data_IF_383379046732
#
_entry.id   IF_383379046732
#
_cell.length_a   1.000
_cell.length_b   1.000
_cell.length_c   1.000
_cell.angle_alpha   90.00
_cell.angle_beta   90.00
_cell.angle_gamma   90.00
#
_symmetry.space_group_name_H-M   'P 1'
#
loop_
_entity.id
_entity.type
_entity.pdbx_description
1 polymer ?
#
# COMPACT_ATOMS: atom_id res chain seq x y z
N UNK A 1 -65.99 86.20 -13.03
CA UNK A 1 -65.83 84.64 -14.14
C UNK A 1 -64.51 84.89 -14.72
N UNK A 2 -64.00 84.18 -14.51
CA UNK A 2 -62.38 83.46 -14.65
C UNK A 2 -62.08 82.58 -14.63
N UNK A 3 -61.53 81.99 -16.55
CA UNK A 3 -60.49 81.63 -17.06
C UNK A 3 -59.38 81.01 -16.76
N UNK A 4 -59.84 79.80 -18.03
CA UNK A 4 -58.44 79.17 -18.36
C UNK A 4 -57.06 78.97 -17.70
N UNK A 5 -56.30 77.54 -17.74
CA UNK A 5 -55.43 77.35 -17.68
C UNK A 5 -54.57 75.90 -17.91
N UNK A 6 -54.01 76.00 -19.60
CA UNK A 6 -53.40 74.59 -19.88
C UNK A 6 -52.83 73.48 -19.20
N UNK A 7 -52.31 72.59 -19.37
CA UNK A 7 -51.74 71.56 -18.88
C UNK A 7 -50.46 71.57 -19.98
N UNK A 8 -49.25 71.80 -19.40
CA UNK A 8 -47.80 71.69 -19.77
C UNK A 8 -47.45 70.28 -20.72
N UNK A 9 -46.77 70.37 -21.29
CA UNK A 9 -46.12 69.26 -22.21
C UNK A 9 -45.08 68.44 -21.32
N UNK A 10 -45.51 66.58 -21.51
CA UNK A 10 -44.64 65.57 -21.18
C UNK A 10 -43.17 65.84 -21.50
N UNK A 11 -42.14 65.77 -20.46
CA UNK A 11 -40.37 65.53 -20.72
C UNK A 11 -40.40 64.55 -21.09
N UNK A 12 -39.42 64.54 -22.00
CA UNK A 12 -39.18 62.61 -22.74
C UNK A 12 -38.71 61.84 -21.48
N UNK A 13 -38.96 60.82 -21.59
CA UNK A 13 -38.35 59.80 -20.31
C UNK A 13 -36.63 59.75 -20.59
N UNK A 14 -36.32 59.66 -20.23
CA UNK A 14 -34.72 59.73 -19.68
C UNK A 14 -34.27 58.06 -19.93
N UNK A 15 -34.08 57.26 -21.71
CA UNK A 15 -33.84 56.45 -21.78
C UNK A 15 -32.81 55.71 -21.34
N UNK A 16 -31.53 56.33 -20.91
CA UNK A 16 -30.24 56.54 -20.38
C UNK A 16 -30.11 56.07 -18.84
N UNK A 17 -31.05 56.60 -17.82
CA UNK A 17 -30.98 55.96 -16.57
C UNK A 17 -31.15 54.40 -16.40
N UNK A 18 -32.07 53.67 -17.55
CA UNK A 18 -31.82 52.19 -17.37
C UNK A 18 -30.63 50.97 -17.55
N UNK A 19 -30.11 51.94 -18.57
CA UNK A 19 -28.69 51.76 -19.11
C UNK A 19 -27.58 51.44 -18.31
N UNK A 20 -27.70 52.93 -17.39
CA UNK A 20 -26.40 53.07 -16.17
C UNK A 20 -26.80 52.38 -14.82
N UNK A 21 -28.35 51.86 -14.56
CA UNK A 21 -28.78 50.82 -13.34
C UNK A 21 -28.38 49.71 -14.21
N UNK A 22 -28.36 48.94 -15.34
CA UNK A 22 -28.15 47.49 -16.01
C UNK A 22 -26.41 47.63 -16.01
N UNK A 23 -25.67 48.77 -15.67
CA UNK A 23 -24.40 48.67 -16.17
C UNK A 23 -23.45 49.14 -14.51
N UNK A 24 -24.71 49.10 -14.04
CA UNK A 24 -23.97 49.71 -12.28
C UNK A 24 -24.39 47.99 -11.63
N UNK A 25 -25.62 47.35 -11.71
CA UNK A 25 -25.97 45.74 -11.45
C UNK A 25 -24.85 44.38 -11.92
N UNK A 26 -24.52 45.05 -13.25
CA UNK A 26 -23.38 44.47 -14.01
C UNK A 26 -21.57 44.46 -13.12
N UNK A 27 -21.69 45.48 -12.77
CA UNK A 27 -20.35 45.95 -12.26
C UNK A 27 -20.63 45.00 -10.30
N UNK A 28 -21.65 45.22 -9.78
CA UNK A 28 -21.87 44.74 -8.77
C UNK A 28 -22.27 43.28 -8.92
N UNK A 29 -22.61 42.93 -9.50
CA UNK A 29 -22.94 41.24 -9.72
C UNK A 29 -20.94 41.23 -9.93
N UNK A 30 -20.58 41.40 -10.78
CA UNK A 30 -18.98 40.93 -11.54
C UNK A 30 -17.99 40.82 -9.92
N UNK A 31 -18.61 42.00 -9.08
CA UNK A 31 -17.66 42.53 -7.61
C UNK A 31 -18.27 41.46 -6.82
N UNK A 32 -19.18 40.81 -6.91
CA UNK A 32 -19.72 39.99 -5.84
C UNK A 32 -19.08 38.73 -6.39
N UNK A 33 -18.66 38.13 -7.54
CA UNK A 33 -18.34 37.04 -8.00
C UNK A 33 -16.88 37.03 -8.06
N UNK A 34 -16.02 38.50 -7.62
CA UNK A 34 -14.79 38.41 -7.50
C UNK A 34 -14.38 38.06 -5.83
N UNK A 35 -15.54 38.60 -5.59
CA UNK A 35 -15.60 38.63 -3.87
C UNK A 35 -15.78 36.98 -3.32
N UNK A 36 -16.66 36.39 -4.29
CA UNK A 36 -16.51 35.32 -3.59
C UNK A 36 -16.35 34.27 -4.26
N UNK A 37 -15.23 34.21 -5.51
CA UNK A 37 -14.04 33.37 -5.89
C UNK A 37 -12.79 33.99 -4.97
N UNK A 38 -12.83 34.83 -4.61
CA UNK A 38 -11.79 35.60 -3.39
C UNK A 38 -11.96 35.19 -1.70
N UNK A 39 -13.12 34.80 -1.60
CA UNK A 39 -13.32 33.84 -0.64
C UNK A 39 -13.46 32.45 -0.53
N UNK A 40 -13.75 31.99 -1.48
CA UNK A 40 -13.69 30.84 -1.60
C UNK A 40 -12.34 30.23 -1.96
N UNK A 41 -11.20 31.28 -2.68
CA UNK A 41 -9.65 30.61 -2.64
C UNK A 41 -9.18 31.36 -1.55
N UNK A 42 -9.70 32.29 -0.47
CA UNK A 42 -9.22 32.64 1.10
C UNK A 42 -9.50 31.31 2.12
N UNK A 43 -10.77 30.34 1.68
CA UNK A 43 -11.72 29.10 2.27
C UNK A 43 -10.57 28.23 1.86
N UNK A 44 -10.13 28.18 0.81
CA UNK A 44 -9.23 27.02 0.16
C UNK A 44 -8.01 27.18 0.78
N UNK A 45 -7.40 28.63 0.73
CA UNK A 45 -6.34 28.99 1.63
C UNK A 45 -5.81 28.87 3.20
N UNK A 46 -7.37 29.04 4.02
CA UNK A 46 -7.37 28.95 4.88
C UNK A 46 -7.58 27.52 5.45
N UNK A 47 -8.04 26.51 4.62
CA UNK A 47 -7.55 25.03 4.68
C UNK A 47 -6.52 24.90 4.65
N UNK A 48 -4.99 25.37 4.38
CA UNK A 48 -3.78 24.84 4.44
C UNK A 48 -3.18 25.88 5.26
N UNK A 49 -3.85 26.77 6.04
CA UNK A 49 -3.25 27.08 7.36
C UNK A 49 -3.48 27.47 8.85
N UNK A 50 -5.06 26.55 8.68
CA UNK A 50 -5.01 25.76 10.04
C UNK A 50 -3.98 24.66 10.52
N UNK A 51 -3.68 25.18 12.19
CA UNK A 51 -2.32 25.04 12.99
C UNK A 51 -2.76 23.37 12.25
N UNK A 52 -1.58 22.67 12.05
CA UNK A 52 -1.32 21.22 11.75
C UNK A 52 -1.11 20.66 13.42
N UNK A 53 -1.92 20.33 13.95
CA UNK A 53 -1.87 20.03 15.31
C UNK A 53 -1.01 18.46 15.49
N UNK A 54 0.21 19.08 16.18
CA UNK A 54 1.33 18.18 16.01
C UNK A 54 1.61 16.89 16.91
N UNK A 55 0.55 16.69 17.45
CA UNK A 55 0.02 15.20 18.06
C UNK A 55 -0.35 14.13 17.16
N UNK A 56 -0.91 14.92 15.73
CA UNK A 56 -1.34 13.82 14.92
C UNK A 56 -0.33 13.28 14.17
N UNK A 57 0.85 14.09 14.21
CA UNK A 57 1.81 13.62 13.48
C UNK A 57 3.53 13.74 13.87
N UNK A 58 3.55 13.52 15.24
CA UNK A 58 4.86 13.08 16.58
C UNK A 58 4.62 11.92 17.27
N UNK A 59 5.82 10.87 16.87
CA UNK A 59 5.56 9.93 17.81
C UNK A 59 7.08 10.39 18.49
N UNK A 60 6.69 10.62 20.13
CA UNK A 60 7.79 10.45 20.78
C UNK A 60 9.10 9.33 20.85
N UNK A 61 9.92 9.39 20.36
CA UNK A 61 10.93 8.45 19.62
C UNK A 61 11.50 7.41 21.12
N UNK A 62 11.09 6.16 20.37
CA UNK A 62 10.93 5.22 21.32
C UNK A 62 12.47 5.26 21.95
N UNK A 63 12.34 4.44 23.37
CA UNK A 63 14.00 4.44 23.86
C UNK A 63 14.78 3.13 23.36
N UNK A 64 14.05 2.51 22.89
CA UNK A 64 14.65 1.08 21.56
C UNK A 64 15.26 1.98 20.38
N UNK A 65 14.75 2.82 19.42
CA UNK A 65 15.28 3.38 18.24
C UNK A 65 16.26 4.14 18.67
N UNK A 66 16.37 4.92 20.03
CA UNK A 66 18.05 5.98 19.92
C UNK A 66 18.93 4.92 20.43
N UNK A 67 18.98 3.71 20.78
CA UNK A 67 20.05 3.12 20.55
C UNK A 67 20.67 2.19 20.11
N UNK A 68 19.75 1.78 18.32
CA UNK A 68 20.02 1.18 17.31
C UNK A 68 20.61 1.82 15.90
N UNK A 69 22.19 1.71 16.19
CA UNK A 69 22.86 2.43 14.99
C UNK A 69 22.04 1.98 13.71
N UNK A 70 21.66 0.73 13.48
CA UNK A 70 20.71 0.34 12.35
C UNK A 70 20.12 1.31 11.23
N UNK A 71 19.13 2.00 11.87
CA UNK A 71 18.10 2.95 11.64
C UNK A 71 18.93 4.43 11.32
N UNK A 72 19.32 5.07 11.93
CA UNK A 72 20.17 6.28 11.81
C UNK A 72 21.12 6.17 10.54
N UNK A 73 21.56 4.77 9.83
CA UNK A 73 22.67 4.55 8.79
C UNK A 73 21.71 4.72 7.72
N UNK A 74 20.55 4.34 7.52
CA UNK A 74 19.06 4.43 6.68
C UNK A 74 19.14 6.04 6.22
N UNK A 75 18.76 6.68 7.53
CA UNK A 75 18.65 8.22 6.92
C UNK A 75 19.51 9.02 6.82
N UNK A 76 20.73 8.92 7.38
CA UNK A 76 21.89 9.54 7.53
C UNK A 76 23.15 9.51 6.00
N UNK A 77 23.05 7.91 5.34
CA UNK A 77 23.23 7.93 4.39
C UNK A 77 22.13 7.62 3.00
N UNK A 78 21.75 7.81 2.09
CA UNK A 78 20.78 8.29 1.26
C UNK A 78 21.01 6.94 0.05
N UNK A 79 22.61 6.19 0.42
CA UNK A 79 23.11 5.09 -0.60
C UNK A 79 23.57 4.30 0.04
N UNK A 80 23.20 3.68 1.64
CA UNK A 80 23.96 2.87 2.12
C UNK A 80 23.28 1.27 1.16
N UNK A 81 24.73 0.71 0.77
CA UNK A 81 24.20 -0.27 -0.20
C UNK A 81 23.68 -1.78 0.87
N UNK A 82 22.48 -2.31 0.92
CA UNK A 82 22.33 -2.96 1.23
C UNK A 82 22.74 -4.73 1.07
N UNK A 83 23.11 -5.29 2.07
CA UNK A 83 23.94 -6.42 1.73
C UNK A 83 23.29 -7.36 0.77
N UNK A 84 23.55 -8.42 -0.29
CA UNK A 84 23.05 -9.12 -0.61
C UNK A 84 22.25 -10.60 -0.18
N UNK A 85 23.06 -10.37 1.24
CA UNK A 85 22.03 -11.92 2.01
C UNK A 85 21.08 -10.92 2.92
N UNK A 86 21.02 -9.70 3.45
CA UNK A 86 19.55 -8.90 3.77
C UNK A 86 18.70 -9.09 2.74
N UNK A 87 18.75 -8.52 1.38
CA UNK A 87 17.90 -8.94 0.44
C UNK A 87 17.78 -10.05 0.28
N UNK A 88 18.39 -11.48 0.19
CA UNK A 88 17.83 -13.08 0.35
C UNK A 88 16.72 -13.28 0.89
N UNK A 89 17.41 -12.85 2.59
CA UNK A 89 16.48 -13.02 3.34
C UNK A 89 14.71 -12.69 3.40
N UNK A 90 15.03 -11.37 3.23
CA UNK A 90 12.97 -10.70 2.56
C UNK A 90 12.85 -11.83 1.72
N UNK A 91 13.22 -12.66 0.77
CA UNK A 91 12.83 -13.45 0.11
C UNK A 91 12.63 -15.13 0.30
N UNK A 92 13.53 -15.37 1.69
CA UNK A 92 12.78 -16.43 2.41
C UNK A 92 11.70 -16.44 3.13
N UNK A 93 11.73 -15.03 4.34
CA UNK A 93 10.86 -14.62 4.79
C UNK A 93 9.24 -14.94 3.92
N UNK A 94 9.33 -14.32 2.79
CA UNK A 94 8.08 -14.16 1.84
C UNK A 94 8.00 -15.61 1.40
N UNK A 95 8.31 -16.85 1.14
CA UNK A 95 7.98 -18.23 0.95
C UNK A 95 8.07 -18.94 1.93
N UNK A 96 8.58 -18.58 2.84
CA UNK A 96 7.65 -18.96 3.67
C UNK A 96 6.78 -18.78 4.48
N UNK A 97 6.11 -18.34 4.65
CA UNK A 97 5.05 -16.76 4.41
C UNK A 97 3.64 -18.18 3.65
N UNK A 98 4.47 -17.77 2.84
CA UNK A 98 2.90 -18.43 1.57
C UNK A 98 2.86 -19.96 1.51
N UNK A 99 3.96 -20.81 1.89
CA UNK A 99 4.34 -22.15 1.78
C UNK A 99 3.91 -22.80 3.36
N UNK A 100 4.40 -21.98 4.27
CA UNK A 100 3.88 -22.61 5.68
C UNK A 100 2.82 -21.57 6.39
N UNK A 101 1.81 -21.43 5.94
CA UNK A 101 0.54 -20.69 6.12
C UNK A 101 -0.51 -20.48 6.79
N UNK A 102 -0.08 -21.17 8.17
CA UNK A 102 -0.52 -21.80 9.22
C UNK A 102 0.21 -21.76 10.27
N UNK A 103 1.30 -20.94 10.58
CA UNK A 103 2.44 -21.26 11.88
C UNK A 103 2.49 -19.47 12.15
N UNK A 104 3.48 -19.80 13.18
CA UNK A 104 4.08 -19.00 13.45
C UNK A 104 5.62 -18.48 12.81
N UNK A 105 5.66 -17.45 12.20
CA UNK A 105 6.81 -16.82 11.29
C UNK A 105 7.79 -16.04 12.04
N UNK A 106 8.72 -16.10 12.69
CA UNK A 106 9.22 -15.13 13.26
C UNK A 106 10.24 -14.65 12.36
N UNK A 107 10.71 -13.15 12.23
CA UNK A 107 11.58 -12.64 11.79
C UNK A 107 12.81 -13.10 11.79
N UNK A 108 12.95 -14.05 12.35
CA UNK A 108 14.94 -14.44 12.56
C UNK A 108 14.62 -15.90 11.88
N UNK A 109 13.90 -16.08 10.73
CA UNK A 109 13.91 -17.67 9.95
C UNK A 109 14.38 -17.07 9.07
N UNK A 110 15.47 -18.32 8.70
CA UNK A 110 16.75 -17.46 7.92
C UNK A 110 17.75 -16.69 7.94
N UNK A 111 17.50 -16.04 9.12
CA UNK A 111 17.99 -14.41 8.39
C UNK A 111 19.80 -15.21 8.62
N UNK A 112 20.41 -14.17 8.10
CA UNK A 112 21.94 -14.27 8.00
C UNK A 112 22.79 -14.54 9.05
N UNK A 113 23.19 -15.46 9.61
CA UNK A 113 23.94 -16.06 10.67
C UNK A 113 23.85 -16.63 11.14
N UNK A 114 21.89 -17.02 11.14
CA UNK A 114 21.34 -18.12 12.38
C UNK A 114 21.64 -19.52 11.56
N UNK A 115 22.29 -20.46 12.73
CA UNK A 115 22.23 -21.99 12.28
C UNK A 115 21.49 -22.69 12.30
N UNK A 116 20.32 -22.45 12.90
CA UNK A 116 19.07 -22.97 12.91
C UNK A 116 18.42 -23.36 11.31
N UNK A 117 18.76 -22.81 10.21
CA UNK A 117 17.99 -23.19 8.55
C UNK A 117 19.47 -22.90 8.40
N UNK A 118 19.47 -23.75 7.19
CA UNK A 118 20.68 -23.83 5.95
C UNK A 118 20.52 -22.85 4.42
N UNK A 119 21.64 -23.08 4.29
CA UNK A 119 21.76 -22.00 3.36
C UNK A 119 20.85 -21.58 2.54
N UNK A 120 19.91 -22.95 2.44
CA UNK A 120 18.63 -22.76 1.57
C UNK A 120 17.32 -23.24 2.66
N UNK A 121 17.04 -22.92 3.06
CA UNK A 121 16.14 -23.14 4.23
C UNK A 121 14.52 -23.50 3.38
N UNK A 122 14.42 -25.00 3.85
CA UNK A 122 12.97 -25.41 3.75
C UNK A 122 12.10 -24.90 4.87
N UNK A 123 11.17 -23.99 4.35
CA UNK A 123 10.25 -23.90 5.37
C UNK A 123 9.49 -25.34 6.21
N UNK A 124 8.98 -25.78 5.99
CA UNK A 124 8.72 -27.23 6.07
C UNK A 124 9.38 -28.52 6.96
N UNK A 125 10.39 -28.29 6.83
CA UNK A 125 11.34 -28.81 7.78
C UNK A 125 12.43 -27.70 8.71
N UNK A 126 12.03 -26.53 8.61
CA UNK A 126 12.72 -25.45 9.65
C UNK A 126 12.38 -25.36 11.20
N UNK A 127 12.99 -25.82 12.02
CA UNK A 127 12.93 -25.62 13.20
C UNK A 127 12.73 -24.23 13.74
N UNK A 128 12.82 -23.08 13.10
CA UNK A 128 12.43 -21.95 13.57
C UNK A 128 11.15 -21.52 13.30
N UNK A 129 10.14 -21.93 12.70
CA UNK A 129 8.43 -21.82 12.61
C UNK A 129 7.99 -22.73 13.92
N UNK A 130 6.82 -22.18 14.10
CA UNK A 130 6.33 -22.76 15.41
C UNK A 130 4.97 -23.19 15.24
N UNK A 131 3.97 -24.14 15.13
CA UNK A 131 3.06 -25.28 15.04
C UNK A 131 2.31 -24.75 16.35
N UNK A 132 0.65 -24.98 16.25
CA UNK A 132 -0.38 -25.11 17.34
C UNK A 132 0.26 -25.74 18.28
N UNK A 133 1.29 -27.19 18.26
CA UNK A 133 1.19 -28.21 19.20
C UNK A 133 2.97 -27.70 19.97
N UNK A 134 3.86 -26.47 19.55
CA UNK A 134 5.47 -27.03 19.36
C UNK A 134 5.26 -26.66 21.34
N UNK A 135 6.43 -27.57 21.86
CA UNK A 135 6.48 -27.09 22.99
C UNK A 135 6.97 -26.04 23.54
N UNK A 136 8.13 -25.14 22.52
CA UNK A 136 8.38 -23.61 22.39
C UNK A 136 7.02 -22.92 22.60
N UNK A 137 6.13 -23.31 22.07
CA UNK A 137 5.36 -21.40 21.59
C UNK A 137 5.22 -20.75 22.63
N UNK A 138 4.85 -21.51 23.85
CA UNK A 138 4.68 -20.54 25.26
C UNK A 138 5.99 -19.68 25.31
N UNK A 139 7.05 -20.46 25.56
CA UNK A 139 8.13 -19.20 25.71
C UNK A 139 8.35 -18.42 24.41
N UNK A 140 8.58 -18.61 23.16
CA UNK A 140 8.67 -17.43 22.01
C UNK A 140 7.56 -16.19 22.19
N UNK A 141 6.04 -16.76 22.57
CA UNK A 141 4.56 -15.45 22.53
C UNK A 141 4.95 -15.02 23.45
N UNK A 142 5.89 -15.54 24.99
CA UNK A 142 6.32 -14.20 26.00
C UNK A 142 7.35 -13.63 25.87
N UNK A 143 7.95 -13.82 25.04
CA UNK A 143 9.13 -12.66 24.30
C UNK A 143 8.19 -11.05 24.09
N UNK A 144 7.28 -11.27 23.50
CA UNK A 144 6.45 -10.03 23.51
C UNK A 144 7.00 -8.75 22.39
N UNK A 145 7.46 -8.94 20.82
CA UNK A 145 8.59 -7.66 20.67
C UNK A 145 7.77 -6.64 20.69
N UNK A 146 8.29 -5.38 19.62
CA UNK A 146 7.61 -4.15 19.93
C UNK A 146 6.97 -3.95 18.98
N UNK A 147 6.22 -4.87 17.82
CA UNK A 147 4.99 -4.86 17.00
C UNK A 147 4.56 -6.54 16.42
N UNK A 148 3.67 -6.99 17.14
CA UNK A 148 3.12 -8.42 16.42
C UNK A 148 1.90 -8.03 15.14
N UNK A 149 2.30 -8.79 13.96
CA UNK A 149 1.64 -9.06 12.77
C UNK A 149 0.46 -9.75 12.71
N UNK A 150 -0.74 -9.32 12.69
CA UNK A 150 -1.73 -10.56 12.08
C UNK A 150 -2.04 -10.71 10.79
N UNK A 151 -1.26 -12.04 10.42
CA UNK A 151 -2.26 -12.45 9.15
C UNK A 151 -2.60 -13.99 8.82
N UNK A 152 -4.58 -13.77 8.70
CA UNK A 152 -5.01 -15.16 8.93
C UNK A 152 -4.43 -16.01 7.68
N UNK A 153 -4.24 -17.28 7.59
CA UNK A 153 -4.12 -18.37 6.85
C UNK A 153 -4.70 -18.04 5.64
N UNK A 154 -5.67 -17.85 5.22
CA UNK A 154 -6.15 -17.56 3.53
C UNK A 154 -5.68 -16.51 2.95
N UNK A 155 -5.07 -15.22 3.95
CA UNK A 155 -4.92 -13.84 3.76
C UNK A 155 -3.01 -14.15 3.07
N UNK A 156 -2.49 -15.67 3.74
CA UNK A 156 -0.94 -15.40 3.57
C UNK A 156 -0.91 -15.90 1.96
N UNK A 157 -1.49 -15.30 1.10
CA UNK A 157 -0.85 -15.39 -0.48
C UNK A 157 0.00 -14.44 -0.87
N UNK A 158 0.27 -14.37 -1.95
CA UNK A 158 1.44 -13.70 -2.26
C UNK A 158 1.03 -12.14 -2.70
N UNK A 159 0.32 -11.55 -1.91
CA UNK A 159 -0.54 -9.94 -2.15
C UNK A 159 -0.10 -9.62 -0.50
N UNK A 160 -0.75 -11.13 0.01
CA UNK A 160 -0.10 -10.55 1.67
C UNK A 160 1.16 -10.86 1.96
N UNK A 161 1.61 -11.64 2.11
CA UNK A 161 2.96 -12.14 2.22
C UNK A 161 3.63 -10.95 1.09
N UNK A 162 3.85 -10.67 0.60
CA UNK A 162 4.55 -9.30 -0.05
C UNK A 162 4.46 -8.25 0.68
N UNK A 163 3.68 -8.07 1.08
CA UNK A 163 2.98 -6.62 2.39
C UNK A 163 3.75 -6.78 3.69
N UNK A 164 3.99 -8.04 3.91
CA UNK A 164 4.50 -8.07 5.65
C UNK A 164 5.50 -8.06 6.02
N UNK A 165 6.79 -8.47 4.52
CA UNK A 165 7.93 -8.76 4.54
C UNK A 165 9.24 -7.52 5.26
N UNK A 166 8.77 -6.78 4.77
CA UNK A 166 9.35 -5.27 5.29
C UNK A 166 9.04 -5.32 6.86
N UNK A 167 7.55 -4.93 7.31
CA UNK A 167 7.67 -5.13 8.68
C UNK A 167 7.85 -6.06 9.39
N UNK A 168 7.61 -6.97 9.02
CA UNK A 168 8.50 -8.32 9.64
C UNK A 168 9.71 -8.49 9.48
N UNK A 169 10.73 -8.03 9.00
CA UNK A 169 12.08 -7.97 9.04
C UNK A 169 12.04 -6.86 10.19
N UNK A 170 12.12 -5.90 9.39
CA UNK A 170 12.75 -4.27 10.15
C UNK A 170 12.03 -4.22 11.47
N UNK A 171 10.74 -4.59 11.71
CA UNK A 171 10.32 -4.30 13.38
C UNK A 171 10.23 -5.71 14.01
N UNK A 172 11.42 -6.10 13.83
CA UNK A 172 11.71 -7.54 14.25
C UNK A 172 10.79 -8.59 14.60
N UNK A 173 9.67 -8.53 14.36
CA UNK A 173 8.13 -8.74 14.36
C UNK A 173 8.47 -10.39 14.00
N UNK A 174 7.12 -10.99 14.48
CA UNK A 174 6.26 -12.28 14.21
C UNK A 174 5.14 -12.37 13.31
N UNK A 175 4.81 -12.77 12.52
CA UNK A 175 3.48 -13.35 11.81
C UNK A 175 2.83 -14.51 12.70
N UNK A 176 1.50 -14.03 12.96
CA UNK A 176 0.38 -14.54 13.59
C UNK A 176 -0.64 -15.19 12.92
N UNK A 177 -0.65 -16.00 13.33
CA UNK A 177 -2.29 -16.92 12.14
C UNK A 177 -3.47 -16.71 13.14
N UNK A 178 -4.79 -16.95 12.89
CA UNK A 178 -5.76 -17.06 13.73
C UNK A 178 -5.99 -17.78 14.78
N UNK A 179 -5.13 -18.85 14.94
CA UNK A 179 -5.27 -19.84 15.75
C UNK A 179 -4.52 -19.24 17.30
N UNK A 180 -3.45 -18.58 16.95
CA UNK A 180 -2.36 -18.11 18.32
C UNK A 180 -3.55 -17.16 18.90
N UNK A 181 -4.41 -16.26 18.25
CA UNK A 181 -5.65 -15.68 18.65
C UNK A 181 -6.71 -16.34 19.80
N UNK A 182 -6.54 -17.53 19.60
CA UNK A 182 -7.88 -18.28 19.93
C UNK A 182 -7.43 -19.46 21.02
N UNK A 183 -5.85 -19.74 21.00
CA UNK A 183 -5.11 -20.59 21.62
C UNK A 183 -5.22 -20.47 23.43
N UNK A 184 -5.35 -21.11 24.00
CA UNK A 184 -4.85 -20.51 25.35
C UNK A 184 -4.19 -21.69 25.64
N UNK A 185 -2.62 -20.84 25.94
CA UNK A 185 -1.35 -22.02 26.47
C UNK A 185 -1.63 -21.92 27.77
N UNK A 186 -1.24 -23.55 28.04
CA UNK A 186 -0.95 -23.68 29.29
C UNK A 186 0.40 -23.76 30.27
N UNK A 187 0.92 -22.57 30.97
CA UNK A 187 1.56 -22.16 31.71
C UNK A 187 1.90 -23.12 33.26
N UNK A 188 2.65 -23.88 33.23
CA UNK A 188 3.26 -24.96 33.95
C UNK A 188 3.57 -23.82 35.18
N UNK A 189 4.82 -22.82 35.19
CA UNK A 189 5.56 -21.96 36.37
C UNK A 189 3.74 -21.47 37.02
N UNK A 190 3.24 -21.13 36.01
CA UNK A 190 1.56 -20.50 36.92
C UNK A 190 0.65 -21.03 37.29
N UNK A 191 1.06 -22.19 36.98
CA UNK A 191 -0.75 -22.71 36.94
C UNK A 191 -1.89 -22.67 36.38
N UNK A 192 -1.91 -21.40 34.74
CA UNK A 192 -3.10 -21.01 34.26
C UNK A 192 -2.89 -21.10 32.86
N UNK A 193 -3.75 -21.34 32.58
CA UNK A 193 -3.64 -21.14 30.87
C UNK A 193 -4.01 -19.58 30.35
N UNK A 194 -3.30 -19.14 29.52
CA UNK A 194 -3.00 -17.94 29.30
C UNK A 194 -3.47 -17.89 27.54
N UNK A 195 -4.28 -16.54 27.26
CA UNK A 195 -4.51 -16.20 25.45
C UNK A 195 -3.03 -15.42 25.21
N UNK A 196 -3.13 -15.48 24.49
CA UNK A 196 -1.69 -14.26 23.34
C UNK A 196 -2.32 -12.81 24.43
N UNK A 197 -3.12 -12.64 24.24
CA UNK A 197 -3.53 -11.42 24.71
C UNK A 197 -3.26 -11.20 26.48
N UNK A 198 -3.00 -11.97 26.82
CA UNK A 198 -3.00 -12.06 28.28
C UNK A 198 -1.21 -12.20 28.43
N UNK A 199 -0.49 -12.74 27.55
CA UNK A 199 0.85 -12.80 27.16
C UNK A 199 1.17 -11.38 27.14
N UNK A 200 1.09 -10.78 26.11
CA UNK A 200 1.55 -10.12 25.37
C UNK A 200 0.48 -8.32 24.97
N UNK A 201 -0.11 -7.90 26.30
CA UNK A 201 -1.12 -6.90 26.34
C UNK A 201 -0.95 -5.77 25.87
N UNK A 202 0.36 -5.54 26.35
CA UNK A 202 1.18 -4.11 25.63
C UNK A 202 1.62 -4.06 24.65
N UNK A 203 1.52 -4.95 23.93
CA UNK A 203 2.73 -5.30 22.21
C UNK A 203 1.41 -5.15 21.34
N UNK A 204 1.93 -3.95 20.47
CA UNK A 204 1.44 -3.07 19.42
C UNK A 204 0.75 -4.32 18.46
N UNK A 205 -0.48 -4.65 17.68
CA UNK A 205 -1.14 -5.57 16.46
C UNK A 205 -1.21 -4.74 15.49
N UNK A 206 -0.22 -4.70 14.00
CA UNK A 206 -0.49 -5.03 13.14
C UNK A 206 -1.70 -5.53 12.53
N UNK A 207 -2.22 -5.10 11.43
CA UNK A 207 -3.54 -5.52 10.26
C UNK A 207 -2.81 -4.53 8.99
N UNK A 208 -3.54 -5.69 8.32
CA UNK A 208 -3.30 -5.07 6.82
C UNK A 208 -4.53 -4.66 6.02
N UNK A 209 -5.64 -4.92 6.94
CA UNK A 209 -6.48 -4.69 6.04
C UNK A 209 -7.88 -4.35 7.63
N UNK A 210 -8.62 -3.45 7.35
CA UNK A 210 -9.66 -2.79 8.05
C UNK A 210 -10.77 -3.96 8.36
N UNK A 211 -10.92 -5.12 7.55
CA UNK A 211 -11.70 -6.07 7.45
C UNK A 211 -10.90 -6.92 8.53
N UNK A 212 -9.38 -7.09 8.65
CA UNK A 212 -8.49 -8.31 9.21
C UNK A 212 -9.14 -7.65 11.01
N UNK A 213 -8.52 -5.93 11.13
CA UNK A 213 -9.07 -5.42 12.16
C UNK A 213 -9.93 -5.22 12.59
N UNK A 214 -11.45 -5.23 12.15
CA UNK A 214 -13.16 -5.78 12.82
C UNK A 214 -12.91 -7.23 13.51
N UNK A 215 -12.84 -7.77 12.37
CA UNK A 215 -13.04 -9.40 13.06
C UNK A 215 -12.26 -9.60 13.86
N UNK A 216 -11.14 -9.11 14.80
CA UNK A 216 -10.71 -9.28 15.49
C UNK A 216 -10.63 -8.57 16.61
N UNK A 217 -10.70 -7.10 16.30
CA UNK A 217 -10.84 -5.99 17.92
C UNK A 217 -11.83 -6.24 18.10
N UNK A 218 -13.28 -6.65 17.15
CA UNK A 218 -14.69 -6.64 17.61
C UNK A 218 -15.01 -7.43 18.41
N UNK A 219 -13.73 -8.25 18.60
CA UNK A 219 -14.63 -9.64 19.66
C UNK A 219 -14.69 -9.43 21.17
N UNK A 220 -15.25 -9.77 22.23
CA UNK A 220 -15.20 -9.77 23.54
C UNK A 220 -13.67 -10.54 24.29
N UNK A 221 -13.14 -11.16 23.70
CA UNK A 221 -11.87 -11.40 23.66
C UNK A 221 -10.26 -9.98 23.53
N UNK A 222 -11.13 -8.90 22.74
CA UNK A 222 -10.05 -8.22 22.19
C UNK A 222 -9.77 -7.23 24.00
N UNK A 223 -8.65 -7.12 24.50
CA UNK A 223 -8.42 -6.11 25.70
C UNK A 223 -8.20 -4.50 25.43
N UNK A 224 -9.27 -3.83 25.96
CA UNK A 224 -9.11 -2.28 25.55
C UNK A 224 -7.89 -1.90 25.65
N UNK A 225 -7.31 -1.99 26.20
CA UNK A 225 -6.25 -1.19 26.34
C UNK A 225 -4.86 -1.48 25.61
N UNK A 226 -5.30 -2.75 24.48
CA UNK A 226 -4.21 -3.00 23.44
C UNK A 226 -4.38 -2.20 22.21
N UNK A 227 -2.99 -2.09 21.86
CA UNK A 227 -2.89 -0.86 20.88
C UNK A 227 -3.19 -1.37 19.24
N UNK A 228 -3.63 -0.88 18.42
CA UNK A 228 -3.86 -1.45 16.97
C UNK A 228 -3.81 -0.53 15.99
N UNK A 229 -2.84 -1.29 15.28
CA UNK A 229 -1.81 -0.37 14.36
C UNK A 229 -2.36 -0.87 12.70
N UNK A 230 -2.62 0.16 12.17
CA UNK A 230 -3.39 -0.33 10.78
C UNK A 230 -2.51 -0.02 9.76
N UNK A 231 -1.77 -0.88 8.22
CA UNK A 231 -1.53 -0.21 7.15
C UNK A 231 -2.35 0.01 6.30
N UNK A 232 -1.83 0.83 5.46
CA UNK A 232 -2.97 1.90 4.48
C UNK A 232 -1.80 2.17 3.74
N UNK A 233 -2.57 2.18 1.80
CA UNK A 233 -3.55 1.41 1.39
C UNK A 233 -3.69 -0.17 2.28
N UNK A 234 -5.44 -0.78 2.41
CA UNK A 234 -5.57 -2.07 2.28
C UNK A 234 -4.61 -3.08 1.50
N UNK A 235 -4.15 -4.03 1.85
CA UNK A 235 -4.07 -5.32 0.59
C UNK A 235 -4.91 -5.81 0.18
N UNK A 236 -5.33 -5.88 -0.90
CA UNK A 236 -6.50 -6.43 -1.27
C UNK A 236 -6.43 -8.00 -1.71
N UNK A 237 -7.06 -8.41 -0.23
CA UNK A 237 -7.28 -10.03 -0.72
C UNK A 237 -8.03 -10.67 -0.99
N UNK A 238 -9.17 -10.21 -1.76
CA UNK A 238 -10.24 -10.53 -2.38
C UNK A 238 -10.30 -10.75 -3.78
N UNK A 239 -10.50 -11.80 -4.33
CA UNK A 239 -10.23 -12.59 -6.01
C UNK A 239 -11.22 -12.03 -6.48
N UNK A 240 -12.04 -11.89 -5.57
CA UNK A 240 -13.81 -11.95 -6.00
C UNK A 240 -13.89 -10.13 -6.26
N UNK A 241 -14.44 -9.27 -6.74
CA UNK A 241 -14.68 -7.79 -7.30
C UNK A 241 -15.61 -7.91 -6.08
N UNK A 242 -15.31 -7.39 -4.68
CA UNK A 242 -16.19 -6.75 -3.71
C UNK A 242 -16.36 -5.26 -4.27
N UNK A 243 -17.67 -5.06 -4.52
CA UNK A 243 -18.19 -3.38 -5.21
C UNK A 243 -18.25 -2.45 -4.01
N UNK A 244 -17.47 -3.05 -3.00
CA UNK A 244 -16.62 -1.69 -1.89
C UNK A 244 -15.49 -2.48 -1.29
N UNK A 245 -14.44 -1.80 -1.52
CA UNK A 245 -12.96 -2.22 -0.45
C UNK A 245 -13.65 -1.62 0.97
N UNK A 246 -12.83 -2.34 1.89
CA UNK A 246 -12.95 -2.31 3.31
C UNK A 246 -12.65 -1.25 3.44
N UNK A 247 -13.62 -0.32 3.79
CA UNK A 247 -13.12 1.14 3.69
C UNK A 247 -12.43 1.80 5.00
N UNK A 248 -12.18 2.78 4.92
CA UNK A 248 -11.52 3.52 6.14
C UNK A 248 -12.72 4.40 6.61
N UNK A 249 -13.88 3.52 7.54
CA UNK A 249 -14.90 4.02 8.20
C UNK A 249 -14.58 4.90 9.79
N UNK A 250 -15.41 5.49 9.92
CA UNK A 250 -15.22 5.87 11.12
C UNK A 250 -15.10 5.02 12.27
N UNK A 251 -15.86 3.92 11.92
CA UNK A 251 -15.47 2.77 13.29
C UNK A 251 -14.22 2.29 13.13
N UNK A 252 -13.43 2.36 11.84
CA UNK A 252 -12.21 1.32 12.08
C UNK A 252 -11.33 2.51 12.27
N UNK A 253 -11.38 3.74 12.13
CA UNK A 253 -10.52 5.18 13.10
C UNK A 253 -10.46 4.73 14.53
N UNK A 254 -11.77 5.01 14.69
CA UNK A 254 -11.76 5.01 16.20
C UNK A 254 -11.08 3.95 16.85
N UNK A 255 -11.15 2.51 16.04
CA UNK A 255 -10.51 1.38 16.62
C UNK A 255 -9.12 1.08 16.28
N UNK A 256 -8.14 2.20 16.03
CA UNK A 256 -6.79 2.21 15.54
C UNK A 256 -6.20 3.50 15.94
N UNK A 257 -5.06 2.90 16.53
CA UNK A 257 -4.19 4.30 17.39
C UNK A 257 -3.37 4.28 16.23
N UNK A 258 -2.85 3.94 15.48
CA UNK A 258 -2.05 4.84 14.41
C UNK A 258 -2.52 3.91 13.08
N UNK A 259 -2.01 4.52 11.90
CA UNK A 259 -2.14 4.23 10.30
C UNK A 259 -1.04 4.36 9.78
N UNK A 260 -0.46 3.39 9.27
CA UNK A 260 0.91 3.40 8.77
C UNK A 260 0.87 3.71 7.33
N UNK A 261 0.57 4.64 6.56
CA UNK A 261 0.50 5.24 4.87
C UNK A 261 1.75 5.12 4.32
N UNK A 262 1.86 3.63 3.41
CA UNK A 262 2.63 3.85 2.09
C UNK A 262 2.68 5.07 1.24
N UNK A 263 2.05 5.72 0.95
CA UNK A 263 2.07 6.94 0.09
C UNK A 263 1.41 7.92 0.97
N UNK A 264 2.18 9.74 0.00
CA UNK A 264 1.54 10.53 0.69
C UNK A 264 0.41 10.96 0.30
N UNK A 265 -0.56 10.57 -1.09
CA UNK A 265 -1.41 10.61 -1.35
C UNK A 265 -2.68 9.86 0.04
N UNK A 266 -2.34 8.94 0.67
CA UNK A 266 -2.81 8.20 1.56
C UNK A 266 -3.03 8.54 2.98
N UNK A 267 -1.50 8.99 3.44
CA UNK A 267 -1.27 9.85 4.62
C UNK A 267 -2.43 11.79 4.44
N UNK A 268 -2.49 12.14 3.86
CA UNK A 268 -3.34 13.27 3.09
C UNK A 268 -4.95 13.01 3.47
N UNK A 269 -4.94 11.78 2.35
CA UNK A 269 -6.96 11.53 2.32
C UNK A 269 -7.16 11.10 3.74
N UNK A 270 -6.28 10.53 4.37
CA UNK A 270 -6.72 10.00 5.94
C UNK A 270 -6.76 11.37 6.93
N UNK A 271 -5.49 11.79 6.77
CA UNK A 271 -5.50 12.91 8.28
C UNK A 271 -6.55 13.94 7.32
N UNK A 272 -7.04 14.28 6.10
CA UNK A 272 -8.15 15.42 5.99
C UNK A 272 -9.47 14.07 6.36
N UNK A 273 -9.42 13.27 6.20
CA UNK A 273 -11.21 12.24 6.53
C UNK A 273 -10.97 13.01 8.33
N UNK A 274 -9.87 12.86 8.61
CA UNK A 274 -10.22 12.39 10.22
C UNK A 274 -10.29 14.17 10.82
N UNK A 275 -10.02 14.89 10.20
CA UNK A 275 -10.12 16.78 10.33
C UNK A 275 -11.82 16.68 10.23
N UNK A 276 -11.53 16.11 9.04
CA UNK A 276 -13.92 16.52 8.64
C UNK A 276 -14.53 15.91 9.80
N UNK A 277 -14.04 14.73 10.49
CA UNK A 277 -14.85 13.90 11.29
C UNK A 277 -14.54 14.47 12.57
N UNK A 278 -13.67 15.28 12.86
CA UNK A 278 -13.36 16.04 13.82
C UNK A 278 -14.47 17.62 14.25
N UNK A 279 -14.59 17.84 13.02
CA UNK A 279 -15.15 19.42 13.00
C UNK A 279 -16.80 18.84 12.87
N UNK A 280 -16.72 17.76 12.53
CA UNK A 280 -18.60 17.73 12.72
C UNK A 280 -18.84 16.93 13.55
N UNK A 281 -18.12 16.49 14.65
CA UNK A 281 -18.44 15.64 15.78
C UNK A 281 -18.54 16.71 17.19
N UNK A 282 -19.57 16.50 17.80
CA UNK A 282 -19.53 16.99 19.38
C UNK A 282 -18.69 16.36 20.07
N UNK A 283 -18.35 17.19 21.27
CA UNK A 283 -16.80 17.45 21.76
C UNK A 283 -16.68 15.90 22.25
N UNK A 284 -17.56 15.15 22.71
CA UNK A 284 -17.52 14.04 23.87
C UNK A 284 -16.79 12.57 22.60
N UNK A 285 -17.38 12.61 21.06
CA UNK A 285 -17.07 12.19 20.02
C UNK A 285 -15.99 12.55 19.10
N UNK A 286 -15.41 13.38 19.26
CA UNK A 286 -14.38 14.08 18.97
C UNK A 286 -13.04 13.34 19.34
N UNK A 287 -12.98 13.30 20.85
CA UNK A 287 -11.76 12.73 21.72
C UNK A 287 -11.46 11.37 21.29
N UNK A 288 -12.17 10.10 20.75
CA UNK A 288 -11.83 8.79 20.38
C UNK A 288 -11.23 8.76 19.13
N UNK A 289 -12.04 9.86 18.22
CA UNK A 289 -10.85 10.60 16.75
C UNK A 289 -9.62 10.96 16.98
N UNK A 290 -9.77 11.41 18.09
CA UNK A 290 -8.21 12.74 18.09
C UNK A 290 -7.33 11.45 18.57
N UNK A 291 -6.84 10.43 18.85
CA UNK A 291 -5.89 9.52 18.76
C UNK A 291 -5.40 8.63 18.27
N UNK A 292 -6.25 8.72 16.92
CA UNK A 292 -5.56 8.14 15.79
C UNK A 292 -4.62 8.78 15.66
N UNK A 293 -2.99 8.37 15.27
CA UNK A 293 -2.06 9.04 14.34
C UNK A 293 -1.70 8.91 13.17
N UNK A 294 -1.51 9.57 12.31
CA UNK A 294 -1.44 8.56 11.02
C UNK A 294 0.06 9.30 10.50
N UNK A 295 0.85 7.98 9.93
CA UNK A 295 2.33 8.19 9.69
C UNK A 295 2.61 7.81 8.17
N UNK A 296 3.06 8.33 7.43
CA UNK A 296 3.56 8.31 6.19
C UNK A 296 4.85 7.54 6.23
N UNK A 297 5.14 6.51 5.62
CA UNK A 297 5.92 5.16 6.02
C UNK A 297 6.33 4.89 4.56
N UNK A 298 7.80 4.65 4.49
CA UNK A 298 8.23 4.07 3.09
C UNK A 298 8.07 2.42 3.27
N UNK A 299 7.80 1.57 2.30
CA UNK A 299 7.93 0.31 2.42
C UNK A 299 9.25 -0.40 1.34
N UNK A 300 9.14 -1.85 2.41
CA UNK A 300 10.18 -2.51 1.30
C UNK A 300 9.70 -4.02 1.10
N UNK A 301 10.45 -4.42 -0.11
CA UNK A 301 9.57 -5.59 -0.84
C UNK A 301 10.75 -6.46 -1.20
N UNK A 302 10.38 -7.77 -1.27
CA UNK A 302 11.89 -9.08 -2.39
C UNK A 302 12.58 -8.16 -3.32
N UNK A 303 13.45 -8.51 -3.54
CA UNK A 303 14.41 -8.37 -4.62
C UNK A 303 14.58 -9.95 -5.39
N UNK A 304 13.61 -9.74 -6.85
CA UNK A 304 13.64 -11.01 -7.72
C UNK A 304 15.01 -11.23 -8.11
N UNK A 305 15.51 -10.18 -8.39
CA UNK A 305 17.02 -10.21 -9.58
C UNK A 305 18.19 -10.46 -8.43
N UNK A 306 18.45 -10.14 -6.98
CA UNK A 306 19.02 -10.67 -6.20
C UNK A 306 18.73 -12.16 -5.51
N UNK A 307 17.39 -12.54 -5.57
CA UNK A 307 17.15 -14.18 -5.45
C UNK A 307 17.35 -14.70 -6.68
N UNK A 308 16.96 -14.60 -7.79
CA UNK A 308 17.84 -15.58 -8.82
C UNK A 308 19.08 -15.69 -8.89
N UNK A 309 19.66 -14.47 -8.89
CA UNK A 309 21.54 -14.35 -8.62
C UNK A 309 22.04 -15.21 -7.72
N UNK A 310 21.50 -15.65 -6.26
CA UNK A 310 21.91 -15.82 -5.27
C UNK A 310 21.42 -17.86 -5.17
N UNK A 311 20.41 -18.00 -5.85
CA UNK A 311 19.80 -19.58 -6.13
C UNK A 311 20.31 -19.98 -7.30
N UNK A 312 21.23 -19.55 -7.90
CA UNK A 312 21.80 -20.32 -9.38
C UNK A 312 23.50 -20.43 -9.24
N UNK A 313 23.77 -19.87 -7.97
CA UNK A 313 25.34 -20.16 -7.61
C UNK A 313 26.47 -19.12 -8.74
N UNK A 314 25.86 -18.07 -8.35
CA UNK A 314 26.91 -16.99 -8.23
C UNK A 314 27.56 -15.66 -9.33
N UNK A 315 27.93 -16.23 -10.29
CA UNK A 315 29.25 -15.92 -11.26
C UNK A 315 28.62 -15.47 -13.14
N UNK A 316 27.41 -16.08 -13.19
CA UNK A 316 27.40 -15.87 -14.51
C UNK A 316 25.51 -14.34 -15.17
N UNK A 317 25.54 -13.93 -13.65
CA UNK A 317 24.52 -13.09 -14.48
C UNK A 317 24.64 -11.81 -13.77
N UNK A 318 24.56 -10.64 -14.58
CA UNK A 318 25.62 -9.58 -14.32
C UNK A 318 24.19 -8.75 -13.28
N UNK A 319 24.90 -7.53 -13.13
CA UNK A 319 24.12 -7.04 -10.90
C UNK A 319 22.70 -6.70 -11.50
N UNK A 320 23.01 -6.43 -13.35
CA UNK A 320 22.03 -5.41 -13.88
C UNK A 320 21.47 -6.49 -14.79
N UNK A 321 20.31 -6.96 -14.69
CA UNK A 321 19.63 -8.44 -15.19
C UNK A 321 18.96 -7.93 -16.24
N UNK A 322 18.26 -6.45 -16.11
CA UNK A 322 17.47 -5.49 -17.14
C UNK A 322 18.53 -5.94 -18.61
N UNK A 323 17.95 -6.51 -19.17
CA UNK A 323 18.34 -6.94 -20.73
C UNK A 323 18.11 -5.94 -22.01
N UNK A 324 18.52 -4.93 -22.33
CA UNK A 324 18.46 -3.95 -22.94
C UNK A 324 18.53 -4.57 -24.32
N UNK A 325 19.59 -5.52 -24.69
CA UNK A 325 20.04 -5.71 -26.18
C UNK A 325 18.63 -6.48 -26.83
N UNK A 326 17.74 -7.10 -26.09
CA UNK A 326 16.64 -7.61 -26.53
C UNK A 326 15.55 -7.48 -25.46
N UNK A 327 14.90 -6.02 -26.12
CA UNK A 327 13.60 -5.29 -25.38
C UNK A 327 13.05 -6.50 -25.22
N UNK A 328 12.44 -6.43 -23.35
CA UNK A 328 10.96 -7.29 -23.10
C UNK A 328 10.38 -6.38 -22.50
N UNK A 329 9.02 -6.45 -22.32
CA UNK A 329 8.41 -5.85 -21.34
C UNK A 329 7.41 -6.91 -20.54
N UNK A 330 7.17 -6.91 -19.25
CA UNK A 330 7.14 -7.34 -18.40
C UNK A 330 5.55 -7.01 -17.40
N UNK A 331 4.53 -7.82 -17.18
CA UNK A 331 3.26 -7.46 -16.45
C UNK A 331 3.46 -8.21 -15.15
N UNK A 332 2.94 -7.99 -14.04
CA UNK A 332 2.50 -8.86 -13.01
C UNK A 332 0.78 -8.87 -12.70
N UNK A 333 0.04 -9.82 -12.68
CA UNK A 333 -0.60 -9.21 -11.86
C UNK A 333 -1.84 -10.64 -11.32
N UNK A 334 -2.60 -10.48 -10.67
CA UNK A 334 -2.91 -11.86 -9.62
C UNK A 334 -4.26 -12.21 -10.66
N UNK A 335 -4.95 -11.54 -11.53
CA UNK A 335 -6.27 -11.85 -12.04
C UNK A 335 -6.12 -11.63 -13.47
N UNK A 336 -5.81 -12.81 -14.25
CA UNK A 336 -5.48 -12.13 -15.77
C UNK A 336 -6.67 -10.97 -16.56
N UNK A 337 -8.21 -11.74 -15.75
CA UNK A 337 -9.42 -10.94 -15.96
C UNK A 337 -9.43 -9.20 -15.50
N UNK A 338 -8.53 -8.51 -14.91
CA UNK A 338 -8.80 -7.46 -14.21
C UNK A 338 -9.19 -6.72 -15.36
N UNK A 339 -9.51 -5.50 -15.03
CA UNK A 339 -9.80 -4.91 -16.26
C UNK A 339 -8.28 -3.88 -16.39
N UNK A 340 -6.93 -4.05 -15.38
CA UNK A 340 -5.90 -3.05 -16.06
C UNK A 340 -5.24 -3.83 -16.51
N UNK A 341 -5.49 -5.77 -16.37
CA UNK A 341 -4.26 -6.25 -17.48
C UNK A 341 -5.23 -6.67 -18.37
N UNK A 342 -6.39 -6.95 -18.99
CA UNK A 342 -7.37 -6.40 -19.98
C UNK A 342 -7.05 -5.40 -20.76
N UNK A 343 -7.22 -3.95 -20.16
CA UNK A 343 -6.25 -2.92 -21.23
C UNK A 343 -4.90 -2.92 -21.66
N UNK A 344 -3.89 -3.54 -21.12
CA UNK A 344 -2.26 -4.14 -21.11
C UNK A 344 -2.98 -4.94 -22.40
N UNK A 345 -3.53 -6.28 -22.26
CA UNK A 345 -3.85 -6.61 -23.63
C UNK A 345 -4.33 -5.85 -24.98
N UNK A 346 -5.11 -4.83 -24.67
CA UNK A 346 -5.87 -4.48 -25.85
C UNK A 346 -4.61 -3.27 -26.13
N UNK A 347 -4.20 -2.89 -25.50
CA UNK A 347 -3.08 -1.54 -25.85
C UNK A 347 -1.85 -2.74 -26.58
N UNK A 348 -1.81 -3.68 -26.26
CA UNK A 348 -0.44 -4.35 -27.07
C UNK A 348 -1.00 -5.53 -28.31
N UNK A 349 -2.12 -5.90 -28.13
CA UNK A 349 -3.10 -5.73 -29.39
C UNK A 349 -3.24 -5.02 -30.51
N UNK A 350 -3.79 -4.16 -30.45
CA UNK A 350 -3.91 -2.55 -31.37
C UNK A 350 -2.13 -2.08 -31.68
N UNK A 351 -1.48 -2.62 -31.11
CA UNK A 351 0.17 -2.04 -31.23
C UNK A 351 1.00 -3.30 -31.41
N UNK A 352 0.49 -4.65 -32.01
CA UNK A 352 1.24 -5.76 -32.62
C UNK A 352 2.85 -5.22 -33.14
N UNK A 353 2.67 -4.36 -34.06
CA UNK A 353 3.87 -4.53 -35.51
C UNK A 353 4.80 -3.40 -34.82
N UNK A 354 4.23 -2.25 -33.17
CA UNK A 354 5.11 -1.68 -32.99
C UNK A 354 5.33 -1.87 -31.59
N UNK A 355 4.82 -2.74 -30.67
CA UNK A 355 5.29 -3.06 -29.60
C UNK A 355 6.25 -4.24 -29.49
N UNK A 356 7.40 -4.20 -28.74
CA UNK A 356 8.07 -5.45 -28.86
C UNK A 356 7.19 -6.72 -27.70
N UNK A 357 7.69 -8.06 -27.67
CA UNK A 357 7.13 -8.93 -26.89
C UNK A 357 7.08 -8.52 -25.29
N UNK A 358 5.36 -8.74 -25.16
CA UNK A 358 4.97 -8.89 -23.50
C UNK A 358 5.11 -10.00 -23.28
N UNK A 359 5.70 -10.22 -21.88
CA UNK A 359 5.35 -11.65 -20.72
C UNK A 359 4.46 -11.10 -19.92
N UNK A 360 3.47 -12.29 -19.65
CA UNK A 360 2.59 -11.43 -18.28
C UNK A 360 2.86 -12.45 -17.17
N UNK A 361 2.98 -12.50 -16.20
CA UNK A 361 3.19 -13.04 -15.24
C UNK A 361 1.86 -13.05 -14.05
N UNK A 362 1.20 -14.53 -14.36
CA UNK A 362 -0.10 -14.30 -12.91
C UNK A 362 1.05 -15.04 -12.09
N UNK A 363 0.76 -13.97 -11.18
CA UNK A 363 1.77 -14.49 -9.88
C UNK A 363 0.82 -15.06 -8.85
N UNK A 364 1.32 -16.20 -7.92
CA UNK A 364 0.72 -17.13 -7.12
C UNK A 364 -0.76 -16.99 -6.98
N UNK A 365 -1.56 -18.15 -7.94
CA UNK A 365 -2.77 -18.06 -7.55
C UNK A 365 -2.94 -20.03 -7.68
N UNK A 366 -4.10 -20.16 -6.86
CA UNK A 366 -4.01 -21.31 -6.46
C UNK A 366 -4.89 -22.26 -8.40
N UNK A 367 -4.52 -23.14 -8.69
CA UNK A 367 -4.33 -23.30 -10.15
C UNK A 367 -4.75 -24.54 -10.24
N UNK A 368 -6.15 -25.60 -10.18
CA UNK A 368 -6.03 -26.87 -10.01
C UNK A 368 -5.90 -27.13 -8.94
N UNK A 369 -5.96 -27.08 -7.55
CA UNK A 369 -5.59 -27.54 -6.50
C UNK A 369 -3.98 -27.94 -6.44
N UNK A 370 -3.46 -27.08 -7.43
CA UNK A 370 -1.41 -26.76 -7.48
C UNK A 370 -1.03 -26.02 -7.06
N UNK A 371 -0.15 -25.70 -5.75
CA UNK A 371 0.13 -24.19 -6.01
C UNK A 371 1.52 -24.21 -6.64
N UNK A 372 1.34 -23.10 -7.44
CA UNK A 372 2.01 -22.65 -8.64
C UNK A 372 3.49 -21.38 -8.29
N UNK A 373 4.12 -21.32 -8.25
CA UNK A 373 4.93 -19.92 -8.21
C UNK A 373 4.73 -18.98 -8.87
N UNK A 374 3.82 -19.06 -9.95
CA UNK A 374 3.37 -18.10 -10.99
C UNK A 374 3.44 -18.86 -12.35
N UNK A 375 2.46 -18.03 -13.00
CA UNK A 375 2.25 -18.53 -14.44
C UNK A 375 2.49 -17.66 -15.65
N UNK A 376 3.76 -17.55 -16.38
CA UNK A 376 4.24 -17.12 -17.64
C UNK A 376 3.51 -17.34 -18.82
N UNK A 377 2.59 -16.24 -19.29
CA UNK A 377 1.76 -16.09 -20.81
C UNK A 377 2.69 -15.52 -21.30
N UNK A 378 3.21 -15.82 -22.84
CA UNK A 378 4.13 -15.86 -23.57
C UNK A 378 3.93 -15.60 -25.08
N UNK A 379 4.19 -14.85 -25.97
CA UNK A 379 4.17 -14.74 -27.48
C UNK A 379 2.64 -15.64 -27.87
N UNK A 380 2.18 -15.19 -28.94
CA UNK A 380 1.74 -14.39 -29.44
C UNK A 380 0.48 -13.15 -29.03
N UNK A 381 0.59 -12.35 -27.89
CA UNK A 381 -0.57 -11.66 -27.25
C UNK A 381 -1.64 -11.08 -28.03
N UNK A 382 -2.72 -10.83 -27.92
CA UNK A 382 -3.40 -11.56 -26.92
C UNK A 382 -4.15 -12.51 -27.39
N UNK A 383 -4.19 -13.72 -27.11
CA UNK A 383 -4.65 -15.13 -26.35
C UNK A 383 -5.02 -16.05 -27.93
N UNK A 384 -4.72 -15.96 -28.89
CA UNK A 384 -4.60 -16.87 -29.66
C UNK A 384 -4.65 -18.36 -29.40
N UNK A 385 -4.97 -19.37 -30.11
CA UNK A 385 -4.35 -20.52 -29.83
C UNK A 385 -3.11 -20.89 -29.28
N UNK A 386 -2.00 -19.97 -30.08
CA UNK A 386 -1.07 -19.85 -29.99
C UNK A 386 -0.46 -19.80 -28.99
N UNK A 387 -0.96 -18.53 -27.96
CA UNK A 387 -1.03 -18.01 -26.98
C UNK A 387 0.65 -19.53 -25.45
N UNK A 388 1.58 -19.39 -25.21
CA UNK A 388 2.06 -20.20 -24.74
C UNK A 388 2.12 -20.31 -23.22
N UNK A 389 1.79 -21.14 -22.10
CA UNK A 389 1.55 -20.99 -20.75
C UNK A 389 2.65 -21.71 -20.04
N UNK A 390 3.87 -20.91 -19.42
CA UNK A 390 4.63 -21.75 -18.94
C UNK A 390 4.67 -21.56 -17.48
N UNK A 391 4.65 -22.53 -16.48
CA UNK A 391 4.74 -22.54 -15.07
C UNK A 391 6.21 -22.50 -14.38
N UNK A 392 6.12 -21.41 -13.77
CA UNK A 392 7.59 -21.37 -13.12
C UNK A 392 7.37 -21.60 -11.39
N UNK A 393 8.55 -21.95 -11.30
CA UNK A 393 9.06 -21.97 -9.73
C UNK A 393 9.70 -20.71 -9.44
N UNK A 394 9.76 -19.91 -8.04
CA UNK A 394 10.11 -19.52 -7.85
C UNK A 394 11.76 -18.23 -8.13
N UNK A 395 12.56 -19.55 -8.44
CA UNK A 395 13.42 -18.90 -8.85
C UNK A 395 13.57 -18.70 -10.24
N UNK A 396 12.93 -19.83 -11.14
CA UNK A 396 12.88 -18.95 -12.54
C UNK A 396 11.62 -17.64 -12.88
N UNK A 397 10.81 -17.81 -12.33
CA UNK A 397 10.12 -16.59 -12.26
C UNK A 397 10.83 -15.62 -11.51
N UNK A 398 11.82 -15.12 -10.71
CA UNK A 398 12.53 -14.32 -10.25
C UNK A 398 13.61 -13.80 -11.28
N UNK A 399 14.31 -15.00 -12.04
CA UNK A 399 15.28 -15.10 -12.93
C UNK A 399 14.74 -14.01 -14.32
N UNK A 400 13.35 -14.59 -14.93
CA UNK A 400 12.60 -14.23 -16.08
C UNK A 400 12.50 -12.79 -15.63
N UNK A 401 11.55 -12.05 -14.92
CA UNK A 401 11.01 -10.96 -14.63
C UNK A 401 12.12 -10.26 -14.09
N UNK A 402 13.32 -10.23 -13.41
CA UNK A 402 14.56 -9.71 -13.15
C UNK A 402 14.98 -9.28 -14.83
N UNK A 403 15.25 -10.38 -15.54
CA UNK A 403 15.92 -9.86 -16.76
C UNK A 403 14.68 -8.64 -17.89
N UNK A 404 13.63 -8.60 -17.52
CA UNK A 404 13.14 -7.95 -18.11
C UNK A 404 13.51 -6.41 -18.31
N UNK A 405 13.35 -5.78 -19.44
CA UNK A 405 13.71 -3.97 -19.44
C UNK A 405 12.96 -3.29 -19.02
N UNK A 406 11.74 -3.57 -19.55
CA UNK A 406 9.78 -2.44 -19.21
C UNK A 406 9.64 -3.33 -18.41
N UNK A 407 8.80 -2.89 -17.45
CA UNK A 407 7.86 -3.34 -16.61
C UNK A 407 6.44 -2.52 -16.62
N UNK A 408 5.55 -2.66 -17.42
CA UNK A 408 3.67 -2.38 -17.36
C UNK A 408 3.45 -2.50 -15.99
N UNK A 409 2.96 -1.26 -15.35
CA UNK A 409 2.55 -1.75 -14.16
C UNK A 409 1.35 -0.40 -14.24
N UNK A 410 0.14 -0.32 -14.76
CA UNK A 410 -0.84 0.79 -14.70
C UNK A 410 -1.46 1.03 -13.82
N UNK A 411 -1.55 0.29 -12.71
CA UNK A 411 -1.76 0.65 -11.18
C UNK A 411 -1.42 -0.17 -10.39
N UNK A 412 -1.35 0.57 -8.77
CA UNK A 412 -0.71 0.11 -7.72
C UNK A 412 -1.82 -1.53 -7.46
N UNK A 413 -2.58 -1.56 -7.91
CA UNK A 413 -3.40 -3.05 -7.90
C UNK A 413 -2.99 -4.40 -8.33
N UNK A 414 -2.21 -4.32 -8.73
CA UNK A 414 -1.72 -5.48 -9.89
C UNK A 414 -0.04 -5.64 -9.21
N UNK A 415 -0.02 -5.66 -8.07
CA UNK A 415 1.24 -5.85 -7.56
C UNK A 415 2.72 -5.98 -8.10
N UNK A 416 2.53 -4.78 -9.34
CA UNK A 416 3.69 -4.96 -10.46
C UNK A 416 4.80 -3.79 -9.88
N UNK A 417 4.58 -3.13 -9.38
CA UNK A 417 5.22 -1.51 -8.98
C UNK A 417 6.44 -1.83 -8.25
N UNK A 418 6.42 -2.43 -7.03
CA UNK A 418 7.34 -2.77 -6.07
C UNK A 418 8.48 -4.00 -6.49
N UNK A 419 8.08 -4.76 -6.88
CA UNK A 419 9.05 -6.42 -7.90
C UNK A 419 9.93 -5.18 -8.82
N UNK A 420 8.81 -5.03 -9.59
CA UNK A 420 9.33 -3.99 -11.33
C UNK A 420 10.80 -2.91 -10.50
N UNK A 421 10.29 -1.99 -9.61
CA UNK A 421 11.48 -1.20 -8.86
C UNK A 421 12.90 -2.03 -8.48
N UNK A 422 12.45 -3.15 -7.38
CA UNK A 422 13.54 -3.88 -7.19
C UNK A 422 14.45 -4.47 -7.98
N UNK A 423 13.40 -5.04 -9.23
CA UNK A 423 14.05 -5.24 -10.30
C UNK A 423 15.01 -4.68 -11.11
N UNK A 424 15.08 -3.09 -10.94
CA UNK A 424 15.89 -2.25 -11.69
C UNK A 424 16.12 -1.90 -13.37
N UNK A 425 14.90 -2.51 -13.98
CA UNK A 425 14.18 -1.97 -15.16
C UNK A 425 13.22 -0.87 -15.00
N UNK A 426 12.88 -0.50 -16.29
CA UNK A 426 12.17 1.22 -16.54
C UNK A 426 11.09 0.77 -16.14
N UNK A 427 9.99 1.70 -15.50
CA UNK A 427 8.69 1.30 -15.02
C UNK A 427 8.41 1.95 -16.35
N UNK A 428 7.06 1.41 -16.63
CA UNK A 428 6.01 2.18 -17.70
C UNK A 428 4.93 2.36 -16.85
N UNK A 429 4.03 3.46 -16.11
CA UNK A 429 3.22 3.53 -15.45
C UNK A 429 1.82 5.02 -15.31
N UNK A 430 0.61 4.58 -15.16
CA UNK A 430 0.15 6.13 -15.17
C UNK A 430 0.38 6.97 -14.22
N UNK A 431 -0.13 8.31 -15.06
CA UNK A 431 0.22 9.70 -14.27
C UNK A 431 -0.99 10.00 -13.50
N UNK A 432 -0.92 8.90 -12.45
CA UNK A 432 -2.29 9.18 -11.51
C UNK A 432 -1.54 8.58 -9.77
N UNK A 433 -2.12 9.24 -9.12
CA UNK A 433 -1.58 8.62 -7.72
C UNK A 433 -2.10 7.49 -7.39
N UNK A 434 -1.16 6.39 -6.48
CA UNK A 434 -0.05 6.92 -5.65
C UNK A 434 0.88 6.90 -6.93
N UNK A 435 0.83 6.26 -8.51
CA UNK A 435 2.10 5.69 -9.30
C UNK A 435 2.49 6.72 -9.04
N UNK A 436 2.44 8.18 -9.73
CA UNK A 436 3.58 9.21 -9.95
C UNK A 436 4.33 9.96 -8.74
N UNK A 437 3.32 9.08 -7.67
CA UNK A 437 4.27 9.48 -6.50
C UNK A 437 5.45 8.57 -6.06
N UNK A 438 5.44 7.26 -6.68
CA UNK A 438 6.29 6.35 -6.76
C UNK A 438 7.43 6.25 -7.69
N UNK A 439 7.24 6.74 -8.88
CA UNK A 439 7.98 6.74 -9.68
C UNK A 439 7.91 8.04 -10.43
N UNK A 440 8.81 8.78 -9.76
CA UNK A 440 8.85 10.52 -10.00
C UNK A 440 9.79 10.94 -10.70
N UNK A 441 10.55 10.49 -10.95
CA UNK A 441 11.95 10.56 -12.11
C UNK A 441 12.18 9.83 -13.34
N UNK A 442 12.08 10.61 -14.40
CA UNK A 442 12.68 9.74 -15.78
C UNK A 442 13.68 8.73 -15.88
N UNK A 443 14.70 8.80 -14.41
CA UNK A 443 15.80 7.41 -14.46
C UNK A 443 14.84 6.58 -13.75
N UNK A 444 13.67 6.51 -13.65
CA UNK A 444 13.35 5.04 -12.80
C UNK A 444 12.13 4.33 -13.70
N UNK A 445 11.62 5.47 -14.47
CA UNK A 445 10.20 5.23 -15.35
C UNK A 445 9.74 6.41 -16.39
N UNK A 446 8.51 6.13 -16.92
CA UNK A 446 7.97 6.87 -18.08
C UNK A 446 6.12 6.50 -17.54
N UNK A 447 5.73 7.83 -17.54
CA UNK A 447 4.74 7.87 -17.13
C UNK A 447 3.73 8.00 -18.22
N UNK A 448 2.32 7.80 -18.39
CA UNK A 448 1.22 8.03 -19.45
C UNK A 448 0.06 8.64 -18.92
N UNK A 449 -0.56 9.73 -19.51
CA UNK A 449 -1.53 10.57 -19.20
C UNK A 449 -2.98 9.81 -18.85
N UNK A 450 -3.90 10.13 -17.84
CA UNK A 450 -4.86 9.25 -17.52
C UNK A 450 -5.68 10.43 -17.67
N UNK A 451 -7.16 10.03 -17.64
CA UNK A 451 -8.42 11.33 -17.32
C UNK A 451 -8.12 12.20 -16.45
N UNK A 452 -7.67 11.84 -15.68
CA UNK A 452 -7.68 12.84 -14.08
C UNK A 452 -6.05 13.75 -14.63
N UNK A 453 -5.21 13.12 -14.81
CA UNK A 453 -3.77 14.01 -15.51
C UNK A 453 -4.54 14.90 -16.97
N UNK A 454 -4.98 14.49 -17.37
CA UNK A 454 -5.32 15.02 -18.55
C UNK A 454 -6.19 16.37 -18.24
N UNK A 455 -7.35 16.43 -17.12
CA UNK A 455 -7.98 17.61 -16.72
C UNK A 455 -6.78 18.87 -16.04
N UNK A 456 -5.96 18.40 -15.28
CA UNK A 456 -5.07 19.20 -14.70
C UNK A 456 -4.08 19.88 -15.97
N UNK A 457 -3.70 19.27 -16.66
CA UNK A 457 -3.17 20.10 -17.98
C UNK A 457 -4.28 21.23 -18.92
N UNK A 458 -5.66 21.29 -18.59
CA UNK A 458 -5.99 21.76 -19.23
C UNK A 458 -6.58 23.55 -18.53
N UNK A 459 -5.94 23.56 -16.96
CA UNK A 459 -5.97 24.37 -16.02
C UNK A 459 -4.69 25.08 -15.94
N UNK A 460 -4.04 24.72 -16.88
CA UNK A 460 -3.05 25.37 -16.58
C UNK A 460 -2.66 26.71 -18.17
#
# INVERSE_FOLDING_TARGET
>A
MAKKGAPSPLKPLDSTRWLHSLGALLLTAGACSVMWELAALHAQHSLFTDELRPELFALPVPASVINSSEWRAIDSSGNAEISSDDLLHLSFLEAACQVENNTVLPWTFAAPGDAADRSFPNPQASTSLLHRGDPRLLQQLKQCPDVDIYLPSWARGPAGCAAIVGPLKYLRSRLLPDWVMQTKLYDIATRKSKSYYELCPQTPMLFLSPDHLLKTVTTASWPNEKPVYLMAPSVDFNTKTSPRPANFTRTVMELTDVVLCRTMRCDQDIKHFLMRQIKDSDEESSELIKNTRVLYTSQVTVDPANFARKMLDGDATPQNAAGFAYTRFAHTTWRVSSKTTQDVFNCWKGHKKELPPLDVYLLRAIHENKQNDGTRYYKPFPGDSDTKVQVLDAVKFSKKFGEASFFICPTAADDCLDLARASGGVVVTADAYPMNEVVSSHSEGVTFPTQQSALHQTER
#
